data_IF_807921012425
#
_entry.id   IF_807921012425
#
_cell.length_a   1.000
_cell.length_b   1.000
_cell.length_c   1.000
_cell.angle_alpha   90.00
_cell.angle_beta   90.00
_cell.angle_gamma   90.00
#
_symmetry.space_group_name_H-M   'P 1'
#
loop_
_entity.id
_entity.type
_entity.pdbx_description
1 polymer ?
#
# COMPACT_ATOMS: atom_id res chain seq x y z
N UNK A 1 63.92 -5.66 45.47
CA UNK A 1 63.08 -5.94 43.86
C UNK A 1 62.01 -6.58 43.84
N UNK A 2 61.51 -5.75 44.93
CA UNK A 2 59.59 -6.52 44.68
C UNK A 2 58.73 -5.51 44.90
N UNK A 3 59.08 -4.64 45.80
CA UNK A 3 57.87 -3.48 46.75
C UNK A 3 57.61 -2.30 46.27
N UNK A 4 57.99 -1.63 44.94
CA UNK A 4 57.26 -0.57 43.91
C UNK A 4 56.33 -0.58 43.26
N UNK A 5 55.62 -2.20 43.17
CA UNK A 5 54.71 -1.81 41.83
C UNK A 5 53.02 -1.96 42.18
N UNK A 6 53.42 -1.88 43.35
CA UNK A 6 51.62 -2.53 44.03
C UNK A 6 50.86 -0.60 44.38
N UNK A 7 51.41 0.50 44.19
CA UNK A 7 51.12 1.20 44.86
C UNK A 7 50.46 2.05 43.67
N UNK A 8 50.84 1.94 42.60
CA UNK A 8 50.02 2.21 41.60
C UNK A 8 48.68 1.45 40.72
N UNK A 9 48.82 0.40 41.22
CA UNK A 9 47.13 -0.39 40.84
C UNK A 9 46.04 0.45 40.92
N UNK A 10 45.64 0.94 42.53
CA UNK A 10 44.32 1.37 43.01
C UNK A 10 44.01 3.23 42.00
N UNK A 11 45.09 3.51 41.60
CA UNK A 11 45.02 4.58 40.89
C UNK A 11 44.34 4.21 38.62
N UNK A 12 44.91 3.31 38.58
CA UNK A 12 44.37 3.09 37.32
C UNK A 12 43.11 1.94 37.14
N UNK A 13 43.20 1.41 38.22
CA UNK A 13 41.55 0.82 38.26
C UNK A 13 40.58 1.69 39.11
N UNK A 14 41.02 3.31 39.53
CA UNK A 14 39.70 4.08 39.89
C UNK A 14 39.65 4.94 38.26
N UNK A 15 40.74 5.66 37.08
CA UNK A 15 40.24 6.21 36.16
C UNK A 15 39.67 5.03 35.34
N UNK A 16 40.28 3.94 35.07
CA UNK A 16 39.58 3.00 34.52
C UNK A 16 38.27 3.26 34.47
N UNK A 17 37.30 3.28 35.85
CA UNK A 17 36.10 2.91 36.03
C UNK A 17 35.23 4.46 35.72
N UNK A 18 36.01 5.59 36.00
CA UNK A 18 35.50 6.48 35.90
C UNK A 18 35.47 7.07 34.17
N UNK A 19 36.37 6.50 33.48
CA UNK A 19 36.13 6.33 31.98
C UNK A 19 34.88 5.33 31.67
N UNK A 20 34.71 4.33 32.03
CA UNK A 20 33.48 3.25 31.96
C UNK A 20 32.04 3.63 32.13
N UNK A 21 31.91 4.71 33.58
CA UNK A 21 31.00 5.33 33.71
C UNK A 21 30.54 6.63 32.64
N UNK A 22 31.70 7.25 31.99
CA UNK A 22 31.18 7.97 31.11
C UNK A 22 30.98 7.69 29.52
N UNK A 23 31.16 6.57 29.22
CA UNK A 23 31.14 5.33 28.52
C UNK A 23 29.06 5.27 28.19
N UNK A 24 29.55 4.48 29.36
CA UNK A 24 27.92 4.05 29.84
C UNK A 24 27.01 5.17 29.40
N UNK A 25 27.21 6.35 30.39
CA UNK A 25 25.76 7.57 30.31
C UNK A 25 26.29 8.20 28.83
N UNK A 26 26.84 7.84 27.96
CA UNK A 26 27.49 8.48 26.83
C UNK A 26 26.36 7.77 25.48
N UNK A 27 26.28 6.25 26.16
CA UNK A 27 25.63 5.32 25.11
C UNK A 27 23.97 5.67 25.61
N UNK A 28 23.78 5.61 27.06
CA UNK A 28 22.30 5.95 27.44
C UNK A 28 21.65 7.63 26.45
N UNK A 29 22.94 8.23 26.43
CA UNK A 29 22.30 9.61 25.77
C UNK A 29 22.04 9.36 24.73
N UNK A 30 22.61 8.65 23.51
CA UNK A 30 22.51 8.05 22.05
C UNK A 30 21.39 7.09 21.75
N UNK A 31 20.81 6.49 22.94
CA UNK A 31 20.41 5.13 22.59
C UNK A 31 18.57 5.68 23.43
N UNK A 32 18.25 6.68 23.49
CA UNK A 32 17.24 6.75 24.19
C UNK A 32 16.24 6.96 22.97
N UNK A 33 16.52 6.29 21.28
CA UNK A 33 15.76 6.58 20.59
C UNK A 33 15.45 5.39 20.20
N UNK A 34 15.23 4.20 20.27
CA UNK A 34 14.95 3.09 20.18
C UNK A 34 14.45 1.69 20.94
N UNK A 35 13.48 1.06 21.42
CA UNK A 35 12.81 0.33 21.28
C UNK A 35 13.35 -0.21 23.08
N UNK A 36 12.56 0.12 23.98
CA UNK A 36 12.60 -0.81 25.53
C UNK A 36 12.39 -2.07 25.53
N UNK A 37 12.91 -3.25 25.86
CA UNK A 37 12.39 -4.59 26.15
C UNK A 37 13.89 -4.96 26.53
N UNK A 38 14.92 -4.80 25.41
CA UNK A 38 15.84 -5.84 25.71
C UNK A 38 17.30 -4.96 26.55
N UNK A 39 17.22 -3.72 26.47
CA UNK A 39 18.05 -2.99 26.96
C UNK A 39 18.16 -3.64 28.95
N UNK A 40 17.21 -3.82 29.37
CA UNK A 40 17.12 -4.10 30.73
C UNK A 40 17.60 -5.16 31.38
N UNK A 41 17.69 -6.10 30.34
CA UNK A 41 18.38 -7.39 30.66
C UNK A 41 19.83 -7.86 31.09
N UNK A 42 20.30 -6.92 29.71
CA UNK A 42 22.04 -6.73 29.85
C UNK A 42 22.55 -5.59 31.05
N UNK A 43 21.61 -4.97 31.30
CA UNK A 43 22.36 -3.79 31.93
C UNK A 43 21.85 -4.48 33.22
N UNK A 44 21.07 -5.77 34.06
CA UNK A 44 21.32 -6.58 34.98
C UNK A 44 21.90 -7.21 34.97
N UNK A 45 22.60 -7.77 33.81
CA UNK A 45 23.67 -8.95 33.61
C UNK A 45 25.46 -8.22 34.07
N UNK A 46 25.21 -6.99 33.54
CA UNK A 46 26.43 -6.03 34.08
C UNK A 46 26.66 -5.56 35.18
N UNK A 47 25.34 -5.27 35.94
CA UNK A 47 25.63 -5.23 37.65
C UNK A 47 25.69 -6.70 38.29
N UNK A 48 25.84 -7.97 37.66
CA UNK A 48 26.18 -8.82 38.64
C UNK A 48 27.39 -9.39 38.34
N UNK A 49 28.70 -8.49 37.58
CA UNK A 49 30.00 -9.01 37.80
C UNK A 49 31.24 -8.00 38.96
N UNK A 50 30.09 -7.99 39.81
CA UNK A 50 30.94 -7.21 40.92
C UNK A 50 30.96 -7.42 42.36
N UNK A 51 31.22 -8.85 42.90
CA UNK A 51 31.81 -9.56 43.86
C UNK A 51 32.18 -10.77 43.64
N UNK A 52 33.48 -11.18 44.11
CA UNK A 52 33.79 -12.18 44.56
C UNK A 52 33.82 -13.23 43.82
N UNK A 53 35.16 -13.81 43.88
CA UNK A 53 35.73 -15.42 42.85
C UNK A 53 35.75 -16.17 43.96
N UNK A 54 34.32 -17.09 43.88
CA UNK A 54 33.97 -18.55 44.59
C UNK A 54 33.28 -19.23 44.38
N UNK A 55 32.94 -18.95 42.76
CA UNK A 55 31.67 -19.76 42.44
C UNK A 55 31.73 -20.92 41.13
N UNK A 56 32.77 -22.16 41.23
CA UNK A 56 32.07 -23.47 40.09
C UNK A 56 31.06 -23.50 39.91
N UNK A 57 29.90 -23.46 40.61
CA UNK A 57 28.52 -23.22 40.29
C UNK A 57 27.96 -22.40 39.73
N UNK A 58 28.37 -21.01 39.59
CA UNK A 58 27.49 -20.10 38.93
C UNK A 58 27.87 -20.62 37.10
N UNK A 59 29.02 -21.16 36.90
CA UNK A 59 29.09 -21.20 35.22
C UNK A 59 27.92 -22.08 34.67
N UNK A 60 27.25 -23.03 35.31
CA UNK A 60 26.16 -23.53 34.92
C UNK A 60 24.98 -22.76 35.06
N UNK A 61 24.79 -22.16 36.39
CA UNK A 61 23.46 -20.96 36.53
C UNK A 61 23.70 -20.10 35.06
N UNK A 62 24.70 -19.06 34.83
CA UNK A 62 25.38 -18.31 33.46
C UNK A 62 24.67 -19.32 32.35
N UNK A 63 25.03 -20.50 31.96
CA UNK A 63 25.07 -20.95 31.03
C UNK A 63 23.46 -21.25 31.16
N UNK A 64 22.49 -21.40 31.81
CA UNK A 64 21.28 -21.90 32.10
C UNK A 64 20.82 -20.43 31.83
N UNK A 65 20.71 -19.14 32.39
CA UNK A 65 20.48 -18.17 32.03
C UNK A 65 20.52 -17.58 30.57
N UNK A 66 22.07 -17.82 30.37
CA UNK A 66 22.11 -17.50 28.50
C UNK A 66 21.24 -18.49 27.67
N UNK A 67 21.01 -19.07 27.87
CA UNK A 67 19.97 -20.37 27.15
C UNK A 67 18.60 -20.06 27.27
N UNK A 68 18.39 -19.52 28.59
CA UNK A 68 17.13 -18.83 29.02
C UNK A 68 16.86 -17.85 27.98
N UNK A 69 17.35 -16.55 28.45
CA UNK A 69 17.56 -15.20 27.31
C UNK A 69 18.37 -15.40 26.13
N UNK A 70 18.25 -16.57 25.77
CA UNK A 70 18.84 -17.08 24.05
C UNK A 70 17.64 -17.29 23.54
N UNK A 71 16.38 -18.28 24.54
CA UNK A 71 14.98 -18.72 24.44
C UNK A 71 13.99 -18.00 24.02
N UNK A 72 14.31 -16.91 25.09
CA UNK A 72 13.17 -15.80 25.48
C UNK A 72 13.44 -14.56 24.17
N UNK A 73 14.49 -14.49 23.80
CA UNK A 73 15.26 -13.50 22.60
C UNK A 73 14.35 -14.31 21.22
N UNK A 74 14.42 -15.65 20.92
CA UNK A 74 13.86 -16.66 20.05
C UNK A 74 12.29 -16.37 20.02
N UNK A 75 11.98 -16.43 21.01
CA UNK A 75 10.12 -16.34 21.45
C UNK A 75 10.22 -15.30 21.26
N UNK A 76 10.86 -13.98 21.54
CA UNK A 76 10.79 -12.62 21.53
C UNK A 76 10.85 -11.90 19.71
N UNK A 77 11.58 -12.58 19.20
CA UNK A 77 11.32 -11.97 17.69
C UNK A 77 10.17 -12.82 16.98
N UNK A 78 10.05 -13.80 17.47
CA UNK A 78 8.74 -14.62 16.70
C UNK A 78 7.40 -14.34 17.26
N UNK A 79 7.79 -13.73 18.08
CA UNK A 79 6.10 -12.77 19.13
C UNK A 79 6.05 -11.58 18.84
N UNK A 80 7.29 -10.64 18.33
CA UNK A 80 7.20 -9.49 17.61
C UNK A 80 6.78 -9.35 16.03
N UNK A 81 7.41 -10.42 15.39
CA UNK A 81 6.85 -10.64 14.35
C UNK A 81 5.78 -10.86 14.00
N UNK A 82 4.96 -11.78 14.51
CA UNK A 82 3.41 -12.56 15.33
C UNK A 82 2.58 -11.17 15.47
N UNK A 83 2.80 -10.31 16.62
CA UNK A 83 2.54 -8.79 16.70
C UNK A 83 2.31 -7.74 15.58
N UNK A 84 3.28 -7.81 14.97
CA UNK A 84 3.34 -7.32 13.78
C UNK A 84 2.47 -7.34 12.67
N UNK A 85 2.24 -8.95 12.27
CA UNK A 85 1.76 -9.20 11.15
C UNK A 85 0.57 -8.90 11.77
N UNK A 86 -0.14 -9.48 12.73
CA UNK A 86 -1.67 -9.33 13.07
C UNK A 86 -1.90 -7.70 13.18
N UNK A 87 -0.85 -7.02 13.86
CA UNK A 87 -1.03 -5.73 13.72
C UNK A 87 -1.40 -4.72 12.30
N UNK A 88 -0.69 -5.43 11.34
CA UNK A 88 -0.65 -5.18 9.78
C UNK A 88 -2.24 -5.66 9.83
N UNK A 89 -3.02 -6.58 10.09
CA UNK A 89 -4.31 -7.11 9.96
C UNK A 89 -5.35 -6.24 10.24
N UNK A 90 -4.92 -5.50 11.72
CA UNK A 90 -5.91 -5.07 12.25
C UNK A 90 -6.17 -3.62 12.13
N UNK A 91 -4.59 -3.30 11.74
CA UNK A 91 -4.71 -1.63 11.09
C UNK A 91 -5.83 -1.62 9.63
N UNK A 92 -5.31 -2.72 8.74
CA UNK A 92 -6.44 -3.11 7.66
C UNK A 92 -7.49 -3.15 7.89
N UNK A 93 -8.02 -3.94 9.02
CA UNK A 93 -9.49 -3.92 9.94
C UNK A 93 -10.29 -2.33 10.10
N UNK A 94 -9.13 -1.57 10.53
CA UNK A 94 -9.18 -0.38 10.64
C UNK A 94 -10.13 0.47 9.38
N UNK A 95 -9.09 0.57 8.81
CA UNK A 95 -9.53 1.30 7.21
C UNK A 95 -10.38 0.74 6.42
N UNK A 96 -10.76 -0.58 6.44
CA UNK A 96 -11.91 -1.07 5.85
C UNK A 96 -13.30 -0.24 6.46
N UNK A 97 -13.23 -0.70 8.33
CA UNK A 97 -14.25 0.01 8.80
C UNK A 97 -14.78 1.58 8.66
N UNK A 98 -13.26 1.97 8.54
CA UNK A 98 -13.52 3.46 7.61
C UNK A 98 -14.12 3.47 6.55
N UNK A 99 -13.79 3.08 5.27
CA UNK A 99 -14.92 2.70 4.05
C UNK A 99 -16.09 2.28 4.13
N UNK A 100 -16.34 1.41 5.19
CA UNK A 100 -18.00 0.77 5.54
C UNK A 100 -18.77 1.87 6.29
N UNK A 101 -17.95 2.62 7.12
CA UNK A 101 -19.27 3.48 7.69
C UNK A 101 -19.10 4.88 7.40
N UNK A 102 -17.80 4.98 5.87
CA UNK A 102 -17.19 6.27 5.74
C UNK A 102 -18.25 6.89 3.98
N UNK A 103 -17.00 5.88 3.23
CA UNK A 103 -17.53 6.37 1.66
C UNK A 103 -19.03 5.16 1.60
N UNK A 104 -18.76 4.37 1.23
CA UNK A 104 -18.96 3.05 0.91
C UNK A 104 -20.64 3.74 1.00
N UNK A 105 -21.62 3.79 2.15
CA UNK A 105 -23.32 4.17 1.71
C UNK A 105 -23.03 5.73 0.82
N UNK A 106 -22.27 6.25 0.86
CA UNK A 106 -22.18 7.28 -0.61
C UNK A 106 -22.15 6.94 -1.67
N UNK A 107 -21.27 5.82 -1.91
CA UNK A 107 -21.48 5.43 -3.48
C UNK A 107 -22.51 4.86 -3.40
N UNK A 108 -23.26 4.41 -2.67
CA UNK A 108 -24.56 3.25 -2.88
C UNK A 108 -25.97 4.40 -3.28
N UNK A 109 -25.78 5.61 -2.82
CA UNK A 109 -26.31 6.31 -2.99
C UNK A 109 -26.34 7.04 -4.12
N UNK A 110 -25.30 7.74 -4.56
CA UNK A 110 -24.69 8.19 -6.12
C UNK A 110 -25.08 6.61 -6.64
N UNK A 111 -24.06 5.41 -6.43
CA UNK A 111 -24.88 5.01 -7.87
C UNK A 111 -26.63 4.68 -8.00
N UNK A 112 -27.46 4.76 -7.23
CA UNK A 112 -28.87 4.49 -6.79
C UNK A 112 -29.14 6.13 -8.02
N UNK A 113 -28.76 7.19 -7.77
CA UNK A 113 -28.85 8.03 -8.35
C UNK A 113 -28.56 8.22 -10.01
N UNK A 114 -27.31 7.86 -9.90
CA UNK A 114 -26.68 7.47 -11.33
C UNK A 114 -27.76 6.48 -12.49
N UNK A 115 -28.01 5.66 -11.74
CA UNK A 115 -28.75 4.56 -12.53
C UNK A 115 -30.27 5.35 -12.52
N UNK A 116 -30.87 6.57 -11.21
CA UNK A 116 -32.09 6.90 -11.93
C UNK A 116 -32.02 7.78 -12.96
N UNK A 117 -30.94 8.63 -13.03
CA UNK A 117 -30.20 9.46 -14.54
C UNK A 117 -30.14 9.27 -15.69
N UNK A 118 -29.32 7.61 -15.83
CA UNK A 118 -29.64 6.87 -16.82
C UNK A 118 -30.63 6.23 -17.52
N UNK A 119 -31.35 5.99 -16.55
CA UNK A 119 -32.90 5.40 -16.93
C UNK A 119 -33.63 6.50 -17.90
N UNK A 120 -33.57 7.89 -17.17
CA UNK A 120 -34.44 9.12 -17.37
C UNK A 120 -33.72 9.79 -18.51
N UNK A 121 -32.45 9.55 -18.98
CA UNK A 121 -31.38 10.07 -20.51
C UNK A 121 -32.60 9.15 -21.42
N UNK A 122 -32.83 7.57 -20.61
CA UNK A 122 -33.09 6.39 -21.81
C UNK A 122 -32.34 5.64 -22.55
N UNK A 123 -32.08 4.55 -22.53
CA UNK A 123 -31.27 3.70 -23.51
C UNK A 123 -31.11 4.39 -25.26
N UNK A 124 -32.43 4.83 -25.59
CA UNK A 124 -32.22 4.84 -26.86
C UNK A 124 -31.27 5.87 -27.19
N UNK A 125 -31.42 7.31 -25.86
CA UNK A 125 -30.23 8.20 -26.52
C UNK A 125 -28.93 7.99 -26.77
N UNK A 126 -28.58 6.89 -25.60
CA UNK A 126 -27.38 6.71 -25.62
C UNK A 126 -26.66 5.87 -26.67
N UNK A 127 -27.99 4.90 -27.36
CA UNK A 127 -27.35 4.26 -28.36
C UNK A 127 -27.57 4.79 -29.57
N UNK A 128 -28.02 6.46 -30.05
CA UNK A 128 -28.05 6.79 -30.59
C UNK A 128 -26.61 7.57 -31.01
N UNK A 129 -25.68 7.82 -29.36
CA UNK A 129 -24.76 9.02 -29.28
C UNK A 129 -23.53 7.61 -29.87
N UNK A 130 -23.99 6.25 -29.26
CA UNK A 130 -23.09 5.29 -29.35
C UNK A 130 -22.49 4.34 -31.06
N UNK A 131 -23.89 4.64 -31.62
CA UNK A 131 -23.54 4.49 -33.18
C UNK A 131 -22.72 5.72 -33.79
N UNK A 132 -23.05 7.01 -33.11
CA UNK A 132 -22.25 8.14 -33.88
C UNK A 132 -20.76 7.92 -33.42
N UNK A 133 -20.31 7.52 -32.25
CA UNK A 133 -19.48 7.94 -31.80
C UNK A 133 -18.45 6.38 -32.40
N UNK A 134 -19.23 5.84 -32.89
CA UNK A 134 -18.56 4.86 -33.30
C UNK A 134 -17.75 4.58 -34.39
N UNK A 135 -17.92 5.71 -35.11
CA UNK A 135 -17.21 6.74 -36.64
C UNK A 135 -15.97 6.69 -36.60
N UNK A 136 -15.26 7.47 -35.69
CA UNK A 136 -14.12 8.14 -35.89
C UNK A 136 -13.23 7.34 -34.44
N UNK A 137 -11.97 6.21 -34.99
CA UNK A 137 -11.12 5.68 -34.32
C UNK A 137 -10.84 6.22 -32.90
N UNK A 138 -10.79 7.90 -32.51
CA UNK A 138 -10.27 8.53 -31.97
C UNK A 138 -12.04 8.67 -30.59
N UNK A 139 -12.93 8.86 -31.06
CA UNK A 139 -14.11 8.86 -30.57
C UNK A 139 -14.55 6.94 -29.80
N UNK A 140 -14.46 6.50 -30.70
CA UNK A 140 -14.42 5.01 -30.50
C UNK A 140 -13.75 4.44 -29.30
N UNK A 141 -12.59 4.63 -29.01
CA UNK A 141 -11.74 4.29 -28.29
C UNK A 141 -11.52 4.98 -26.81
N UNK A 142 -11.55 6.42 -26.95
CA UNK A 142 -11.56 7.31 -25.68
C UNK A 142 -13.30 7.86 -25.10
N UNK A 143 -13.35 8.72 -26.44
CA UNK A 143 -15.00 9.30 -25.62
C UNK A 143 -16.23 7.77 -25.28
N UNK A 144 -16.12 6.91 -26.12
CA UNK A 144 -16.99 5.95 -26.15
C UNK A 144 -16.93 5.27 -24.20
N UNK A 145 -15.73 4.61 -24.60
CA UNK A 145 -15.77 3.66 -23.42
C UNK A 145 -15.49 4.93 -22.36
N UNK A 146 -15.08 6.10 -21.85
CA UNK A 146 -15.18 6.84 -21.10
C UNK A 146 -16.89 7.17 -20.31
N UNK A 147 -17.70 7.54 -21.18
CA UNK A 147 -18.64 7.83 -21.41
C UNK A 147 -19.37 6.48 -20.24
N UNK A 148 -19.02 5.36 -21.62
CA UNK A 148 -19.93 4.43 -21.01
C UNK A 148 -19.54 4.17 -19.56
N UNK A 149 -17.90 4.34 -19.25
CA UNK A 149 -17.75 3.44 -17.84
C UNK A 149 -18.39 4.48 -16.87
N UNK A 150 -18.08 6.18 -17.31
CA UNK A 150 -18.90 7.30 -16.69
C UNK A 150 -20.45 6.52 -16.08
N UNK A 151 -21.14 6.51 -17.11
CA UNK A 151 -22.38 6.19 -17.07
C UNK A 151 -22.90 5.22 -16.43
N UNK A 152 -22.75 3.99 -16.98
CA UNK A 152 -22.69 2.22 -16.94
C UNK A 152 -22.29 1.61 -16.11
N UNK A 153 -21.55 2.00 -15.49
CA UNK A 153 -20.70 1.36 -14.24
C UNK A 153 -19.80 0.00 -14.67
N UNK A 154 -19.55 -0.53 -14.38
CA UNK A 154 -18.67 -1.78 -14.44
C UNK A 154 -19.57 -2.57 -13.80
N UNK A 155 -20.56 -3.40 -14.35
CA UNK A 155 -19.76 -4.49 -15.78
C UNK A 155 -20.71 -4.04 -16.81
N UNK A 156 -22.07 -2.69 -16.70
CA UNK A 156 -22.54 -2.40 -17.68
C UNK A 156 -22.04 -1.73 -18.75
N UNK A 157 -21.51 -1.06 -18.74
CA UNK A 157 -20.13 -0.23 -19.68
C UNK A 157 -19.96 -1.12 -20.88
N UNK A 158 -19.95 -2.44 -20.67
CA UNK A 158 -19.50 -3.25 -22.12
C UNK A 158 -20.85 -3.41 -22.87
N UNK A 159 -22.19 -3.22 -22.37
CA UNK A 159 -23.17 -3.36 -23.16
C UNK A 159 -22.87 -2.47 -24.41
N UNK A 160 -22.37 -1.59 -24.15
CA UNK A 160 -21.87 -0.16 -25.73
C UNK A 160 -21.24 -1.54 -26.27
N UNK A 161 -20.47 -2.40 -26.02
CA UNK A 161 -19.81 -2.84 -27.42
C UNK A 161 -20.70 -3.64 -28.04
N UNK A 162 -22.39 -3.98 -27.67
CA UNK A 162 -23.23 -4.78 -28.73
C UNK A 162 -23.53 -3.58 -29.78
N UNK A 163 -23.18 -2.56 -29.63
CA UNK A 163 -23.48 -1.65 -30.81
C UNK A 163 -22.33 -1.18 -32.04
N UNK A 164 -21.53 -1.51 -31.64
CA UNK A 164 -20.04 -1.82 -32.35
C UNK A 164 -20.03 -3.21 -33.59
N UNK A 165 -19.36 -2.67 -34.66
CA UNK A 165 -19.62 -3.58 -35.49
C UNK A 165 -18.23 -4.70 -35.54
N UNK A 166 -18.08 -5.64 -35.37
CA UNK A 166 -17.53 -6.99 -34.92
C UNK A 166 -16.12 -6.68 -34.86
N UNK A 167 -15.87 -6.56 -35.89
CA UNK A 167 -14.51 -5.96 -35.66
C UNK A 167 -13.71 -5.13 -34.58
N UNK A 168 -14.52 -4.27 -34.41
CA UNK A 168 -14.44 -2.96 -33.29
C UNK A 168 -14.83 -3.46 -31.63
N UNK A 169 -15.45 -4.50 -31.73
CA UNK A 169 -16.08 -4.91 -30.14
C UNK A 169 -14.76 -5.33 -28.83
N UNK A 170 -14.03 -5.96 -30.10
CA UNK A 170 -12.48 -6.67 -28.18
C UNK A 170 -11.54 -5.13 -27.99
N UNK A 171 -11.28 -4.36 -29.46
CA UNK A 171 -10.85 -2.66 -28.95
C UNK A 171 -11.53 -2.07 -28.05
N UNK A 172 -12.76 -1.89 -28.63
CA UNK A 172 -13.74 -1.27 -27.20
C UNK A 172 -13.74 -1.84 -25.99
N UNK A 173 -13.79 -3.12 -25.72
CA UNK A 173 -13.63 -4.18 -24.43
C UNK A 173 -12.63 -4.01 -23.78
N UNK A 174 -11.16 -4.21 -24.48
CA UNK A 174 -10.20 -3.09 -23.91
C UNK A 174 -9.81 -2.25 -23.56
N UNK A 175 -10.06 -1.22 -24.02
CA UNK A 175 -9.99 0.53 -23.90
C UNK A 175 -11.31 0.60 -22.84
N UNK A 176 -12.19 -0.03 -22.60
CA UNK A 176 -13.00 0.30 -21.27
C UNK A 176 -12.95 -0.40 -20.30
N UNK A 177 -12.65 -1.87 -20.06
CA UNK A 177 -11.69 -2.71 -18.74
C UNK A 177 -10.63 -1.93 -18.27
N UNK A 178 -9.83 -0.75 -19.57
CA UNK A 178 -8.29 -0.38 -19.14
C UNK A 178 -8.93 1.03 -18.06
N UNK A 179 -10.34 1.38 -18.47
CA UNK A 179 -10.55 2.64 -18.06
C UNK A 179 -11.21 2.52 -16.40
N UNK A 180 -11.91 1.56 -16.23
CA UNK A 180 -12.44 1.11 -14.79
C UNK A 180 -11.59 1.63 -13.72
N UNK A 181 -10.41 1.65 -13.59
CA UNK A 181 -9.49 1.69 -12.55
C UNK A 181 -9.16 3.43 -12.68
N UNK A 182 -8.52 3.97 -13.83
CA UNK A 182 -8.44 5.38 -13.74
C UNK A 182 -9.30 6.64 -14.02
N UNK A 183 -10.14 6.12 -13.72
CA UNK A 183 -11.41 6.74 -13.66
C UNK A 183 -11.88 6.98 -11.65
N UNK A 184 -11.68 6.08 -11.13
CA UNK A 184 -12.21 5.99 -9.57
C UNK A 184 -11.49 7.23 -8.59
N UNK A 185 -10.40 7.63 -9.38
CA UNK A 185 -10.06 9.14 -7.93
C UNK A 185 -10.36 9.72 -8.63
N UNK A 186 -11.08 10.15 -9.53
CA UNK A 186 -12.00 11.09 -9.64
C UNK A 186 -13.72 10.88 -9.36
N UNK A 187 -14.56 9.64 -9.59
CA UNK A 187 -15.73 9.11 -9.94
C UNK A 187 -15.60 8.21 -9.66
N UNK A 188 -15.64 8.03 -8.03
CA UNK A 188 -15.97 6.71 -7.71
C UNK A 188 -17.42 5.93 -7.75
N UNK A 189 -18.37 6.22 -7.57
CA UNK A 189 -19.40 5.69 -8.45
C UNK A 189 -19.16 5.01 -10.04
N UNK A 190 -18.15 5.01 -10.55
CA UNK A 190 -17.68 4.16 -12.19
C UNK A 190 -17.00 2.96 -11.62
N UNK A 191 -16.75 2.55 -11.16
CA UNK A 191 -16.74 0.97 -10.30
C UNK A 191 -16.53 0.62 -8.95
N UNK A 192 -17.51 0.99 -8.04
CA UNK A 192 -17.19 1.26 -6.61
C UNK A 192 -16.81 -0.41 -5.88
N UNK A 193 -17.05 -1.52 -6.67
CA UNK A 193 -16.89 -2.81 -5.99
C UNK A 193 -15.33 -2.96 -5.98
N UNK A 194 -14.25 -2.48 -6.56
CA UNK A 194 -12.90 -2.29 -6.56
C UNK A 194 -12.55 -0.80 -6.33
N UNK A 195 -13.19 0.05 -5.91
CA UNK A 195 -12.88 1.26 -5.15
C UNK A 195 -11.80 1.12 -4.02
N UNK A 196 -11.80 0.08 -2.87
CA UNK A 196 -11.07 -0.21 -2.14
C UNK A 196 -8.96 -0.22 -3.02
N UNK A 197 -9.06 -0.37 -4.09
CA UNK A 197 -7.54 0.07 -4.61
C UNK A 197 -7.10 0.96 -4.58
N UNK A 198 -7.76 2.50 -4.82
CA UNK A 198 -7.80 3.26 -4.47
C UNK A 198 -8.04 3.91 -4.06
N UNK A 199 -8.97 4.02 -3.06
CA UNK A 199 -9.21 4.24 -1.58
C UNK A 199 -7.97 3.95 -0.65
N UNK A 200 -7.41 2.47 -0.70
CA UNK A 200 -6.41 2.50 0.15
C UNK A 200 -4.88 3.47 -0.36
N UNK A 201 -4.59 3.78 -1.73
CA UNK A 201 -3.61 4.48 -2.08
C UNK A 201 -4.35 5.98 -1.68
N UNK A 202 -5.31 6.47 -1.96
CA UNK A 202 -5.73 7.70 -1.35
C UNK A 202 -5.82 7.40 0.07
N UNK A 203 -5.85 6.85 1.36
CA UNK A 203 -5.23 6.70 2.87
C UNK A 203 -4.21 6.87 2.79
N UNK A 204 -3.17 6.24 1.89
CA UNK A 204 -1.70 6.51 2.28
C UNK A 204 -1.61 7.58 1.52
N UNK A 205 -1.67 8.58 0.65
CA UNK A 205 -1.43 9.46 0.33
C UNK A 205 -1.47 10.45 1.13
N UNK A 206 -3.10 10.43 1.93
CA UNK A 206 -3.68 11.72 2.86
C UNK A 206 -2.59 11.32 4.29
N UNK A 207 -2.22 10.31 4.45
CA UNK A 207 -1.30 10.00 5.36
C UNK A 207 0.25 10.50 5.44
N UNK A 208 0.93 10.74 4.25
CA UNK A 208 1.86 11.22 3.49
C UNK A 208 1.71 12.57 3.90
N UNK A 209 0.75 13.05 3.49
CA UNK A 209 0.34 14.73 3.59
C UNK A 209 0.26 15.17 4.64
N UNK A 210 -0.58 14.03 5.78
CA UNK A 210 -0.58 14.81 7.15
C UNK A 210 0.56 14.78 7.71
N UNK A 211 1.84 14.56 6.99
CA UNK A 211 3.17 13.98 7.62
C UNK A 211 4.32 15.10 6.91
N UNK A 212 3.44 15.90 6.34
CA UNK A 212 4.48 17.14 5.52
C UNK A 212 5.71 16.21 4.71
N UNK A 213 5.76 15.18 3.98
CA UNK A 213 6.36 14.30 3.50
C UNK A 213 6.09 14.39 1.96
N UNK A 214 4.56 15.02 1.62
CA UNK A 214 3.96 15.74 0.17
C UNK A 214 3.57 16.77 0.68
N UNK A 215 3.49 17.70 -0.56
CA UNK A 215 2.80 18.64 -0.97
C UNK A 215 1.27 18.92 -0.68
N UNK A 216 0.48 19.55 -0.08
CA UNK A 216 -0.36 19.44 0.32
C UNK A 216 -1.52 19.60 -1.20
N UNK A 217 -3.04 18.51 -0.87
CA UNK A 217 -3.58 18.48 -2.21
C UNK A 217 -3.31 17.52 -2.97
N UNK A 218 -2.23 16.56 -2.84
CA UNK A 218 -1.34 15.69 -3.99
C UNK A 218 -2.15 14.94 -4.68
N UNK A 219 -3.13 14.36 -3.48
CA UNK A 219 -4.02 12.88 -3.72
C UNK A 219 -4.89 13.35 -4.81
N UNK A 220 -5.34 14.88 -4.87
CA UNK A 220 -6.15 15.43 -6.10
C UNK A 220 -5.23 15.33 -7.17
N UNK A 221 -3.95 15.78 -7.03
CA UNK A 221 -3.23 16.04 -8.29
C UNK A 221 -3.70 14.60 -9.22
N UNK A 222 -2.41 13.66 -8.37
CA UNK A 222 -2.82 12.40 -8.52
C UNK A 222 -3.83 11.33 -9.43
N UNK A 223 -4.78 11.84 -8.94
CA UNK A 223 -6.56 11.64 -9.37
C UNK A 223 -6.40 12.71 -10.91
N UNK A 224 -5.97 13.19 -10.78
CA UNK A 224 -6.30 14.17 -12.28
C UNK A 224 -5.27 13.57 -12.95
N UNK A 225 -4.00 13.30 -12.77
CA UNK A 225 -3.10 12.86 -13.21
C UNK A 225 -3.24 11.26 -13.89
N UNK A 226 -3.65 10.52 -13.35
CA UNK A 226 -4.40 9.40 -12.90
C UNK A 226 -5.53 9.01 -14.43
N UNK A 227 -6.32 9.96 -14.21
CA UNK A 227 -7.45 10.17 -15.40
C UNK A 227 -6.82 10.20 -16.49
N UNK A 228 -6.53 11.56 -16.69
CA UNK A 228 -5.32 12.05 -17.87
C UNK A 228 -4.52 10.80 -18.50
N UNK A 229 -4.05 10.44 -18.01
CA UNK A 229 -3.01 9.23 -18.34
C UNK A 229 -3.92 7.86 -18.57
N UNK A 230 -4.94 7.62 -17.77
CA UNK A 230 -5.87 6.87 -18.22
C UNK A 230 -6.80 6.86 -19.46
N UNK A 231 -7.24 8.45 -19.80
CA UNK A 231 -7.78 8.53 -21.45
C UNK A 231 -6.47 8.28 -22.54
N UNK A 232 -5.49 8.48 -22.44
CA UNK A 232 -4.42 8.78 -23.08
C UNK A 232 -4.08 6.59 -23.64
N UNK A 233 -3.95 6.11 -22.38
CA UNK A 233 -3.31 4.93 -22.31
C UNK A 233 -4.61 4.04 -23.00
N UNK A 234 -6.04 4.42 -22.75
CA UNK A 234 -7.09 3.53 -23.24
C UNK A 234 -7.40 3.58 -25.14
N UNK A 235 -6.63 5.32 -25.56
CA UNK A 235 -6.37 5.46 -26.64
C UNK A 235 -5.40 4.19 -27.57
N UNK A 236 -4.55 4.41 -27.29
CA UNK A 236 -3.45 3.54 -27.78
C UNK A 236 -3.51 2.16 -27.31
N UNK A 237 -4.37 1.51 -26.60
CA UNK A 237 -4.73 -0.15 -26.33
C UNK A 237 -5.56 -0.21 -27.07
N UNK A 238 -7.09 0.36 -27.40
CA UNK A 238 -8.01 0.52 -28.22
C UNK A 238 -7.32 0.53 -30.06
N UNK A 239 -6.32 1.63 -30.42
CA UNK A 239 -5.93 1.33 -31.55
C UNK A 239 -5.16 0.23 -31.74
N UNK A 240 -4.15 0.00 -30.75
CA UNK A 240 -3.32 -1.23 -30.83
C UNK A 240 -3.85 -2.49 -30.89
N UNK A 241 -4.80 -2.95 -29.87
CA UNK A 241 -5.82 -3.97 -30.29
C UNK A 241 -7.08 -4.07 -31.46
N UNK A 242 -7.14 -3.02 -32.06
CA UNK A 242 -8.03 -3.26 -33.35
C UNK A 242 -7.12 -3.51 -34.04
N UNK A 243 -5.51 -3.30 -34.04
CA UNK A 243 -4.54 -3.68 -35.21
C UNK A 243 -4.39 -4.94 -35.20
N UNK A 244 -3.57 -6.06 -33.69
CA UNK A 244 -3.60 -6.69 -33.43
C UNK A 244 -4.76 -7.96 -33.57
N UNK A 245 -6.09 -7.43 -33.88
CA UNK A 245 -7.41 -8.23 -34.00
C UNK A 245 -7.83 -8.68 -35.58
N UNK A 246 -7.51 -7.53 -36.42
CA UNK A 246 -7.24 -7.54 -37.58
C UNK A 246 -6.51 -8.62 -38.58
N UNK A 247 -5.52 -8.34 -37.82
CA UNK A 247 -4.15 -9.34 -38.09
C UNK A 247 -4.37 -10.73 -37.84
N UNK A 248 -4.64 -10.69 -36.88
CA UNK A 248 -5.38 -11.92 -36.23
C UNK A 248 -6.37 -12.98 -36.94
N UNK A 249 -7.41 -12.19 -37.32
CA UNK A 249 -8.61 -12.68 -38.37
C UNK A 249 -8.40 -12.59 -39.45
N UNK A 250 -7.16 -11.95 -39.90
CA UNK A 250 -6.63 -12.51 -41.70
C UNK A 250 -5.60 -13.73 -41.27
N UNK A 251 -5.21 -14.04 -40.14
CA UNK A 251 -4.11 -15.29 -40.23
C UNK A 251 -5.20 -16.68 -40.00
N UNK A 252 -6.28 -16.14 -39.00
CA UNK A 252 -7.60 -17.38 -39.29
C UNK A 252 -8.45 -17.57 -40.40
N UNK A 253 -8.32 -16.54 -41.46
CA UNK A 253 -9.15 -16.73 -42.54
C UNK A 253 -10.67 -16.47 -41.64
N UNK A 254 -10.66 -15.19 -40.88
CA UNK A 254 -12.56 -14.79 -40.07
C UNK A 254 -12.52 -14.07 -40.61
N UNK A 255 -13.99 -13.71 -41.11
CA UNK A 255 -14.26 -12.43 -41.59
C UNK A 255 -15.09 -11.48 -40.40
N UNK A 256 -14.77 -10.38 -39.76
CA UNK A 256 -15.22 -9.35 -38.86
C UNK A 256 -15.95 -8.24 -39.45
#
# INVERSE_FOLDING_TARGET
>A
MVAAHAADIPHHIALAGDHAQALVHTALAYHGAAGGGSADGLVQIAQAGGTNASDANNAASYAQQVQNVRQEEQLSWLTTIGKDFIGVFQKGGETFKGFVVGIIPTLVVLMTAFYALTELIGEQRVHGFARFAGKIALTRYTVLPVLAVFFLTNPMAYTFGTFLEEKHKPAFYDSAVSFVHPILGLFPHANPGEYFVWGGVLVALQELESKGALPPNWHIRLAIFYFAVGVVVIFFKGMLTERITALMARRQKIEL
#
